data_IF_515461916646
#
_entry.id   IF_515461916646
#
_cell.length_a   1.000
_cell.length_b   1.000
_cell.length_c   1.000
_cell.angle_alpha   90.00
_cell.angle_beta   90.00
_cell.angle_gamma   90.00
#
_symmetry.space_group_name_H-M   'P 1'
#
loop_
_entity.id
_entity.type
_entity.pdbx_description
1 polymer ?
#
# COMPACT_ATOMS: atom_id res chain seq x y z
N UNK A 1 36.87 -22.24 3.43
CA UNK A 1 35.72 -21.53 3.87
C UNK A 1 34.28 -22.26 2.88
N UNK A 2 33.47 -22.57 3.58
CA UNK A 2 32.81 -23.83 3.69
C UNK A 2 30.97 -23.75 2.69
N UNK A 3 30.89 -24.21 2.12
CA UNK A 3 29.69 -23.89 1.34
C UNK A 3 28.48 -24.22 1.75
N UNK A 4 28.47 -24.55 2.95
CA UNK A 4 27.35 -24.79 4.00
C UNK A 4 26.36 -23.67 4.77
N UNK A 5 27.25 -22.25 4.39
CA UNK A 5 26.76 -21.11 4.82
C UNK A 5 26.39 -20.39 3.99
N UNK A 6 26.30 -20.67 2.95
CA UNK A 6 25.35 -20.04 2.13
C UNK A 6 23.82 -21.06 1.71
N UNK A 7 23.61 -21.99 2.33
CA UNK A 7 22.35 -22.36 2.29
C UNK A 7 21.23 -21.71 3.50
N UNK A 8 22.10 -21.65 4.22
CA UNK A 8 21.24 -20.83 5.94
C UNK A 8 21.15 -19.82 5.68
N UNK A 9 21.51 -18.75 4.84
CA UNK A 9 21.45 -17.56 5.21
C UNK A 9 20.39 -17.37 3.65
N UNK A 10 20.32 -18.29 2.74
CA UNK A 10 19.42 -17.93 1.97
C UNK A 10 17.79 -18.52 2.14
N UNK A 11 17.72 -19.59 3.09
CA UNK A 11 16.75 -19.79 3.99
C UNK A 11 16.01 -18.86 4.60
N UNK A 12 16.99 -18.54 5.71
CA UNK A 12 16.79 -17.29 6.62
C UNK A 12 16.15 -15.89 5.84
N UNK A 13 16.56 -15.67 4.72
CA UNK A 13 16.67 -14.49 3.87
C UNK A 13 15.13 -14.36 3.66
N UNK A 14 14.61 -16.34 3.15
CA UNK A 14 13.25 -16.35 2.44
C UNK A 14 12.33 -16.50 3.17
N UNK A 15 12.28 -16.82 4.84
CA UNK A 15 11.40 -16.97 6.04
C UNK A 15 11.39 -15.39 5.86
N UNK A 16 12.24 -14.62 6.18
CA UNK A 16 12.38 -13.04 6.57
C UNK A 16 11.71 -12.80 6.09
N UNK A 17 11.78 -12.81 4.24
CA UNK A 17 10.67 -12.10 3.58
C UNK A 17 8.97 -12.73 3.21
N UNK A 18 9.34 -14.03 3.66
CA UNK A 18 7.90 -14.74 3.70
C UNK A 18 6.84 -14.25 4.46
N UNK A 19 7.76 -13.96 5.62
CA UNK A 19 7.16 -13.28 7.44
C UNK A 19 6.72 -12.09 6.84
N UNK A 20 7.52 -11.09 6.31
CA UNK A 20 7.22 -9.86 6.32
C UNK A 20 6.15 -10.01 4.89
N UNK A 21 6.11 -10.70 4.13
CA UNK A 21 4.58 -10.95 3.04
C UNK A 21 3.43 -11.11 3.94
N UNK A 22 3.53 -12.16 4.66
CA UNK A 22 2.15 -12.74 6.39
C UNK A 22 2.12 -11.54 6.47
N UNK A 23 2.67 -10.63 6.68
CA UNK A 23 2.68 -9.74 8.04
C UNK A 23 2.00 -8.59 7.15
N UNK A 24 1.98 -8.12 6.38
CA UNK A 24 1.39 -7.55 5.34
C UNK A 24 0.13 -7.97 4.91
N UNK A 25 0.39 -8.94 4.46
CA UNK A 25 -1.15 -9.72 3.92
C UNK A 25 -2.36 -9.75 5.15
N UNK A 26 -1.46 -9.99 6.47
CA UNK A 26 -2.75 -9.90 7.36
C UNK A 26 -2.93 -8.91 8.26
N UNK A 27 -2.28 -7.50 7.59
CA UNK A 27 -2.77 -6.36 7.73
C UNK A 27 -3.65 -5.80 7.27
N UNK A 28 -3.40 -6.20 6.14
CA UNK A 28 -4.55 -5.56 4.58
C UNK A 28 -5.70 -6.24 5.40
N UNK A 29 -5.27 -7.47 5.20
CA UNK A 29 -6.67 -8.53 5.63
C UNK A 29 -7.60 -7.58 7.28
N UNK A 30 -6.89 -7.13 8.12
CA UNK A 30 -7.28 -6.82 9.22
C UNK A 30 -7.96 -5.43 9.08
N UNK A 31 -7.16 -4.62 8.12
CA UNK A 31 -7.16 -3.73 8.05
C UNK A 31 -9.26 -3.17 7.01
N UNK A 32 -8.83 -3.87 6.36
CA UNK A 32 -10.20 -4.17 5.38
C UNK A 32 -11.07 -4.19 6.39
N UNK A 33 -11.03 -5.02 7.00
CA UNK A 33 -12.34 -5.77 7.67
C UNK A 33 -12.78 -5.03 8.98
N UNK A 34 -11.92 -3.86 9.36
CA UNK A 34 -12.11 -3.19 10.26
C UNK A 34 -12.83 -1.92 9.87
N UNK A 35 -12.62 -1.33 8.55
CA UNK A 35 -13.28 -0.40 7.81
C UNK A 35 -14.56 -0.85 6.67
N UNK A 36 -14.75 -2.15 6.75
CA UNK A 36 -16.37 -2.56 6.20
C UNK A 36 -16.89 -3.01 7.57
N UNK A 37 -16.54 -3.02 8.94
CA UNK A 37 -17.29 -3.32 9.75
C UNK A 37 -17.62 -1.72 10.15
N UNK A 38 -16.56 -0.70 10.28
CA UNK A 38 -17.11 0.60 10.54
C UNK A 38 -18.09 1.33 9.44
N UNK A 39 -17.70 1.34 8.18
CA UNK A 39 -18.92 1.14 7.64
C UNK A 39 -20.33 0.28 7.61
N UNK A 40 -20.39 -0.54 7.68
CA UNK A 40 -21.59 -1.29 8.26
C UNK A 40 -21.91 -0.91 9.46
N UNK A 41 -21.64 -0.74 10.24
CA UNK A 41 -22.11 0.00 11.61
C UNK A 41 -22.65 1.15 12.05
N UNK A 42 -21.27 2.21 11.18
CA UNK A 42 -21.30 3.73 10.77
C UNK A 42 -22.79 4.14 9.74
N UNK A 43 -22.42 2.93 8.70
CA UNK A 43 -23.82 3.54 7.74
C UNK A 43 -25.16 3.04 8.07
N UNK A 44 -25.44 1.79 9.21
CA UNK A 44 -26.34 1.17 9.56
C UNK A 44 -27.30 2.20 10.95
N UNK A 45 -26.18 3.15 11.72
CA UNK A 45 -26.63 3.94 13.49
C UNK A 45 -26.89 5.24 12.47
N UNK A 46 -26.06 5.90 11.05
CA UNK A 46 -26.71 6.89 10.36
C UNK A 46 -28.28 6.84 10.05
N UNK A 47 -27.93 5.36 9.24
CA UNK A 47 -29.57 5.45 8.50
C UNK A 47 -30.57 5.09 9.51
N UNK A 48 -30.40 3.85 10.59
CA UNK A 48 -31.55 4.32 11.75
C UNK A 48 -31.98 5.35 12.90
N UNK A 49 -31.07 6.74 12.93
CA UNK A 49 -30.90 7.89 13.19
C UNK A 49 -31.86 8.57 12.41
N UNK A 50 -32.06 8.28 10.75
CA UNK A 50 -32.88 8.97 10.03
C UNK A 50 -34.16 8.62 9.50
N UNK A 51 -34.28 7.29 10.01
CA UNK A 51 -35.72 6.63 9.59
C UNK A 51 -35.64 6.31 7.78
N UNK A 52 -34.93 6.34 7.16
CA UNK A 52 -34.64 6.40 6.31
C UNK A 52 -34.16 5.31 5.41
N UNK A 53 -34.75 4.15 4.79
CA UNK A 53 -34.22 2.68 4.27
C UNK A 53 -32.54 3.05 3.67
N UNK A 54 -31.55 2.03 3.81
CA UNK A 54 -30.43 2.10 3.90
C UNK A 54 -29.63 2.49 2.48
N UNK A 55 -29.83 4.25 2.75
CA UNK A 55 -29.52 5.16 1.74
C UNK A 55 -28.20 5.41 1.81
N UNK A 56 -27.77 5.34 3.48
CA UNK A 56 -26.23 6.21 3.86
C UNK A 56 -25.35 4.70 3.42
N UNK A 57 -25.85 3.61 3.46
CA UNK A 57 -24.80 2.20 3.01
C UNK A 57 -24.69 2.15 1.66
N UNK A 58 -25.46 2.56 0.61
CA UNK A 58 -25.84 2.76 -0.80
C UNK A 58 -24.57 3.76 -1.00
N UNK A 59 -24.99 5.06 -0.58
CA UNK A 59 -24.20 5.98 -0.65
C UNK A 59 -22.24 6.28 -0.40
N UNK A 60 -22.43 5.54 0.39
CA UNK A 60 -20.89 5.06 1.08
C UNK A 60 -20.36 4.39 0.00
N UNK A 61 -21.21 2.88 -0.36
CA UNK A 61 -20.93 2.21 -1.13
C UNK A 61 -20.11 2.87 -2.37
N UNK A 62 -21.28 3.32 -3.24
CA UNK A 62 -21.33 4.04 -4.10
C UNK A 62 -20.35 5.33 -4.14
N UNK A 63 -20.01 5.88 -3.34
CA UNK A 63 -19.11 7.04 -2.77
C UNK A 63 -17.45 6.08 -2.95
N UNK A 64 -17.55 4.96 -2.48
CA UNK A 64 -15.98 4.25 -2.35
C UNK A 64 -15.78 4.35 -3.50
N UNK A 65 -15.53 4.31 -4.60
CA UNK A 65 -15.56 3.88 -6.07
C UNK A 65 -14.28 5.48 -6.22
N UNK A 66 -15.36 6.89 -5.80
CA UNK A 66 -14.57 7.99 -6.23
C UNK A 66 -13.42 8.55 -5.43
N UNK A 67 -13.72 7.91 -4.04
CA UNK A 67 -13.03 7.72 -3.28
C UNK A 67 -11.35 7.44 -3.96
N UNK A 68 -11.72 5.63 -3.86
CA UNK A 68 -10.08 5.16 -4.49
C UNK A 68 -9.46 5.50 -5.36
N UNK A 69 -10.57 6.18 -6.75
CA UNK A 69 -9.76 6.66 -7.58
C UNK A 69 -8.94 8.09 -7.25
N UNK A 70 -10.22 9.22 -6.72
CA UNK A 70 -8.82 10.50 -6.39
C UNK A 70 -7.76 9.89 -5.41
N UNK A 71 -7.77 9.16 -5.00
CA UNK A 71 -6.79 9.05 -4.13
C UNK A 71 -5.49 8.44 -4.64
N UNK A 72 -5.58 7.34 -5.39
CA UNK A 72 -4.84 6.70 -6.59
C UNK A 72 -4.27 7.59 -7.34
N UNK A 73 -5.05 9.14 -7.46
CA UNK A 73 -4.55 9.83 -8.79
C UNK A 73 -3.39 10.92 -8.12
N UNK A 74 -4.06 11.10 -6.68
CA UNK A 74 -3.20 11.98 -5.43
C UNK A 74 -1.79 11.21 -5.47
N UNK A 75 -2.01 10.06 -5.26
CA UNK A 75 -0.38 9.41 -4.34
C UNK A 75 0.36 9.03 -6.09
N UNK A 76 -0.25 8.93 -7.38
CA UNK A 76 0.28 8.90 -8.50
C UNK A 76 1.13 9.91 -9.16
N UNK A 77 0.34 11.19 -8.98
CA UNK A 77 0.55 12.85 -9.11
C UNK A 77 2.00 13.21 -8.08
N UNK A 78 1.45 12.41 -6.41
CA UNK A 78 2.87 13.07 -5.79
C UNK A 78 3.89 11.71 -6.00
N UNK A 79 4.08 10.44 -6.57
CA UNK A 79 4.93 9.64 -6.86
C UNK A 79 5.93 10.33 -8.07
N UNK A 80 5.08 10.76 -9.49
CA UNK A 80 5.83 11.46 -10.55
C UNK A 80 6.56 12.91 -10.53
N UNK A 81 5.49 13.56 -9.42
CA UNK A 81 6.11 15.40 -9.15
C UNK A 81 7.86 14.98 -8.05
N UNK A 82 7.81 13.38 -7.73
CA UNK A 82 9.14 13.03 -6.67
C UNK A 82 10.16 12.74 -7.82
N UNK A 83 9.82 11.84 -8.71
CA UNK A 83 10.42 11.83 -10.28
C UNK A 83 11.58 13.47 -10.85
N UNK A 84 12.31 14.04 -9.89
CA UNK A 84 12.77 14.59 -10.93
C UNK A 84 14.21 13.97 -11.52
N UNK A 85 14.20 13.93 -13.16
CA UNK A 85 15.14 13.84 -13.69
C UNK A 85 16.57 13.96 -12.96
N UNK A 86 17.08 12.98 -12.13
CA UNK A 86 18.24 12.78 -11.48
C UNK A 86 19.42 13.45 -12.71
N UNK A 87 19.73 14.49 -13.02
CA UNK A 87 20.99 15.18 -13.53
C UNK A 87 22.28 14.53 -12.58
N UNK A 88 22.36 13.03 -12.33
CA UNK A 88 23.38 12.55 -11.59
C UNK A 88 23.42 11.40 -12.33
N UNK A 89 23.98 11.37 -13.51
CA UNK A 89 24.63 10.76 -14.24
C UNK A 89 25.97 10.83 -15.17
N UNK A 90 26.39 12.53 -15.52
CA UNK A 90 27.21 13.22 -15.74
C UNK A 90 28.03 12.94 -14.98
N UNK A 91 28.23 13.08 -13.26
CA UNK A 91 29.44 12.94 -12.79
C UNK A 91 30.06 11.93 -12.21
N UNK A 92 29.75 10.63 -12.83
CA UNK A 92 30.24 8.98 -12.58
C UNK A 92 31.33 9.19 -13.94
N UNK A 93 31.05 9.35 -15.01
CA UNK A 93 31.57 9.25 -16.47
C UNK A 93 32.90 10.22 -16.36
N UNK A 94 33.09 11.20 -15.51
CA UNK A 94 34.20 12.49 -15.74
C UNK A 94 35.53 11.70 -14.79
N UNK A 95 35.50 10.99 -13.59
CA UNK A 95 36.35 10.49 -12.47
C UNK A 95 36.62 9.05 -13.32
N UNK A 96 35.95 8.16 -14.03
CA UNK A 96 36.34 7.24 -14.32
C UNK A 96 37.38 7.13 -15.82
N UNK A 97 37.14 8.20 -16.72
CA UNK A 97 38.25 8.50 -17.88
C UNK A 97 39.39 9.03 -17.19
N UNK A 98 39.89 9.43 -16.46
CA UNK A 98 40.88 9.85 -15.41
C UNK A 98 41.76 8.94 -14.87
N UNK A 99 41.23 7.69 -14.54
CA UNK A 99 42.34 7.13 -13.89
C UNK A 99 42.79 5.82 -14.88
#
# INVERSE_FOLDING_TARGET
MNRQDEGDKRDRKQYTLNLALATIAGQVGFVTLIVIAIALIGGLALDNSLNTKPMFTVLFMIASVPVTVILMFRIVRAATSRIKPSEKTESIMEDKNRE
#
